data_IF_410337553709
#
_entry.id   IF_410337553709
#
_cell.length_a   1.000
_cell.length_b   1.000
_cell.length_c   1.000
_cell.angle_alpha   90.00
_cell.angle_beta   90.00
_cell.angle_gamma   90.00
#
_symmetry.space_group_name_H-M   'P 1'
#
loop_
_entity.id
_entity.type
_entity.pdbx_description
1 polymer ?
#
# COMPACT_ATOMS: atom_id res chain seq x y z
N UNK A 1 -11.73 8.76 -11.35
CA UNK A 1 -10.25 9.15 -11.26
C UNK A 1 -9.26 8.48 -12.36
N UNK A 2 -9.48 7.43 -13.08
CA UNK A 2 -8.26 7.72 -14.03
C UNK A 2 -7.57 8.30 -15.31
N UNK A 3 -8.67 8.72 -15.37
CA UNK A 3 -8.53 10.11 -16.70
C UNK A 3 -8.24 11.33 -15.31
N UNK A 4 -8.33 11.80 -14.63
CA UNK A 4 -7.64 12.51 -13.72
C UNK A 4 -6.46 12.27 -13.80
N UNK A 5 -5.91 11.28 -12.95
CA UNK A 5 -4.54 10.73 -13.45
C UNK A 5 -3.65 10.89 -14.71
N UNK A 6 -4.37 10.89 -15.74
CA UNK A 6 -3.90 10.93 -16.96
C UNK A 6 -3.54 12.28 -17.49
N UNK A 7 -4.10 13.86 -16.25
CA UNK A 7 -3.88 14.73 -16.45
C UNK A 7 -2.75 15.22 -15.76
N UNK A 8 -2.26 14.33 -14.64
CA UNK A 8 -1.22 14.65 -13.43
C UNK A 8 0.03 15.07 -14.43
N UNK A 9 0.81 15.74 -14.84
CA UNK A 9 2.15 16.25 -15.26
C UNK A 9 3.38 16.27 -13.89
N UNK A 10 2.91 16.15 -12.65
CA UNK A 10 3.86 15.82 -11.77
C UNK A 10 3.50 14.97 -10.70
N UNK A 11 3.48 13.53 -11.11
CA UNK A 11 3.00 12.65 -9.86
C UNK A 11 3.79 12.48 -8.48
N UNK A 12 4.67 12.90 -8.38
CA UNK A 12 5.83 13.38 -6.71
C UNK A 12 4.69 14.30 -6.10
N UNK A 13 4.04 15.19 -6.59
CA UNK A 13 2.95 16.27 -5.65
C UNK A 13 1.66 15.21 -5.15
N UNK A 14 1.28 13.82 -6.01
CA UNK A 14 0.30 13.39 -5.23
C UNK A 14 0.96 12.60 -4.21
N UNK A 15 1.93 12.24 -3.62
CA UNK A 15 2.46 12.28 -2.31
C UNK A 15 2.04 12.75 -1.46
N UNK A 16 1.79 13.84 -1.22
CA UNK A 16 1.53 14.87 -0.18
C UNK A 16 0.19 14.70 0.51
N UNK A 17 -0.51 14.62 -1.01
CA UNK A 17 -2.29 14.22 -0.43
C UNK A 17 -2.78 13.13 0.07
N UNK A 18 -1.61 11.66 -0.94
CA UNK A 18 -2.67 10.71 -1.27
C UNK A 18 -1.34 9.42 -1.03
N UNK A 19 -0.40 9.89 -0.27
CA UNK A 19 0.57 8.55 0.57
C UNK A 19 -0.64 8.01 1.06
N UNK A 20 -0.28 6.97 1.56
CA UNK A 20 -0.79 5.63 2.83
C UNK A 20 0.09 6.31 3.77
N UNK A 21 -0.81 6.55 4.70
CA UNK A 21 -0.59 6.31 6.21
C UNK A 21 0.04 5.46 6.72
N UNK A 22 1.39 5.98 8.20
CA UNK A 22 2.02 5.37 8.84
C UNK A 22 0.47 4.51 9.32
N UNK A 23 1.98 2.82 9.71
CA UNK A 23 0.92 1.72 10.14
C UNK A 23 0.06 1.68 11.14
N UNK A 24 0.52 2.92 12.37
CA UNK A 24 -0.42 3.13 13.74
C UNK A 24 -1.31 3.93 13.27
N UNK A 25 -1.51 5.08 12.33
CA UNK A 25 -2.95 5.25 12.03
C UNK A 25 -3.55 4.37 11.26
N UNK A 26 -3.91 3.60 10.89
CA UNK A 26 -4.66 2.68 10.50
C UNK A 26 -5.58 1.34 11.83
N UNK A 27 -6.49 1.52 11.93
CA UNK A 27 -7.54 0.76 12.84
C UNK A 27 -7.15 -0.57 12.58
N UNK A 28 -6.96 -1.25 11.43
CA UNK A 28 -7.29 -2.63 11.15
C UNK A 28 -6.60 -3.07 9.93
N UNK A 29 -6.59 -4.52 9.40
CA UNK A 29 -6.04 -4.82 8.15
C UNK A 29 -6.93 -4.47 7.30
N UNK A 30 -8.26 -4.08 7.00
CA UNK A 30 -9.14 -3.94 6.50
C UNK A 30 -9.21 -2.33 6.18
N UNK A 31 -9.00 -1.18 6.95
CA UNK A 31 -8.88 -0.47 6.38
C UNK A 31 -7.56 0.27 5.58
N UNK A 32 -6.44 -0.38 6.23
CA UNK A 32 -5.17 -0.60 5.27
C UNK A 32 -5.66 -1.17 3.70
N UNK A 33 -6.49 -2.29 3.59
CA UNK A 33 -6.50 -3.17 2.43
C UNK A 33 -7.47 -1.55 1.58
N UNK A 34 -8.79 -1.30 2.30
CA UNK A 34 -9.59 -0.69 1.93
C UNK A 34 -8.45 0.98 0.86
N UNK A 35 -7.79 1.55 1.78
CA UNK A 35 -7.00 2.43 1.48
C UNK A 35 -6.24 1.82 -0.32
N UNK A 36 -5.93 1.01 -0.09
CA UNK A 36 -5.26 0.05 -1.34
C UNK A 36 -6.39 -0.20 -2.75
N UNK A 37 -7.36 -0.46 -2.37
CA UNK A 37 -8.14 -0.73 -3.05
C UNK A 37 -9.67 -0.22 -3.77
N UNK A 38 -9.83 0.75 -2.37
CA UNK A 38 -11.02 1.52 -3.02
C UNK A 38 -10.55 3.12 -2.67
N UNK A 39 -10.14 3.53 -1.70
CA UNK A 39 -9.59 4.87 -1.10
C UNK A 39 -9.41 4.79 -0.23
N UNK A 40 -8.97 5.62 0.40
CA UNK A 40 -9.96 6.72 1.91
C UNK A 40 -10.54 7.02 2.04
N UNK A 41 -11.61 7.54 2.91
CA UNK A 41 -12.57 8.33 2.96
C UNK A 41 -12.31 9.39 4.08
N UNK A 42 -12.80 10.70 3.07
CA UNK A 42 -12.52 12.26 4.27
C UNK A 42 -13.97 12.75 4.38
N UNK A 43 -14.14 12.47 5.80
CA UNK A 43 -15.14 12.96 6.05
C UNK A 43 -15.27 14.56 5.43
N UNK A 44 -16.74 14.89 5.01
CA UNK A 44 -16.95 16.29 4.46
C UNK A 44 -16.09 16.21 3.18
N UNK A 45 -15.32 15.51 2.63
CA UNK A 45 -14.75 15.85 1.08
C UNK A 45 -15.12 14.69 0.37
N UNK A 46 -15.17 13.56 0.48
CA UNK A 46 -15.00 12.28 -0.11
C UNK A 46 -14.45 11.42 -0.34
N UNK A 47 -14.52 10.64 -0.92
CA UNK A 47 -13.28 8.78 -1.39
C UNK A 47 -11.90 9.66 -2.47
N UNK A 48 -10.82 9.86 -1.76
CA UNK A 48 -9.75 9.45 -2.04
C UNK A 48 -9.44 8.34 -3.69
N UNK A 49 -8.49 8.44 -4.47
CA UNK A 49 -8.25 7.79 -5.52
C UNK A 49 -7.67 6.17 -4.72
N UNK A 50 -7.95 4.84 -4.92
CA UNK A 50 -7.60 3.84 -4.49
C UNK A 50 -6.05 4.08 -4.95
N UNK A 51 -4.96 4.20 -3.69
CA UNK A 51 -3.72 3.72 -4.15
C UNK A 51 -3.21 2.90 -4.90
N UNK A 52 -3.98 1.59 -5.75
CA UNK A 52 -3.68 0.77 -6.55
C UNK A 52 -4.06 1.58 -7.81
N UNK A 53 -4.59 2.43 -8.09
CA UNK A 53 -4.65 3.09 -9.56
C UNK A 53 -3.59 4.46 -9.78
N UNK A 54 -2.64 4.75 -8.47
CA UNK A 54 -1.93 5.63 -8.28
C UNK A 54 -0.46 4.72 -8.61
N UNK A 55 -0.35 3.81 -7.91
CA UNK A 55 0.53 2.65 -8.05
C UNK A 55 0.94 1.61 -9.32
N UNK A 56 -0.38 1.57 -9.86
CA UNK A 56 -0.41 0.98 -11.44
C UNK A 56 0.08 2.51 -12.57
N UNK A 57 0.30 3.32 -12.22
CA UNK A 57 0.50 3.89 -13.05
C UNK A 57 1.53 4.83 -13.00
N UNK A 58 2.15 5.06 -12.03
CA UNK A 58 3.61 5.96 -11.05
C UNK A 58 4.38 4.88 -10.21
N UNK A 59 4.06 3.60 -10.03
CA UNK A 59 4.87 2.57 -8.98
C UNK A 59 6.17 2.08 -9.95
N UNK A 60 6.47 1.36 -9.31
CA UNK A 60 7.73 0.83 -9.21
C UNK A 60 7.69 -0.34 -10.62
N UNK A 61 7.46 -0.03 -11.79
CA UNK A 61 7.52 -1.09 -12.98
C UNK A 61 8.43 -1.22 -13.52
N UNK A 62 9.12 -2.91 -12.86
CA UNK A 62 9.82 -4.00 -13.66
C UNK A 62 9.81 -3.80 -15.16
N UNK A 63 10.64 -3.19 -15.84
CA UNK A 63 10.84 -4.03 -17.28
C UNK A 63 10.82 -5.04 -17.24
N UNK A 64 10.11 -5.95 -17.97
CA UNK A 64 9.86 -7.16 -18.04
C UNK A 64 10.98 -8.11 -19.01
N UNK A 65 11.56 -7.09 -20.43
CA UNK A 65 12.94 -7.20 -21.04
C UNK A 65 13.90 -7.21 -20.61
N UNK A 66 14.18 -5.82 -19.30
CA UNK A 66 15.28 -5.28 -19.30
C UNK A 66 15.76 -6.02 -17.82
N UNK A 67 14.70 -6.46 -17.40
CA UNK A 67 14.80 -6.91 -15.75
C UNK A 67 15.24 -5.35 -14.78
N UNK A 68 15.16 -4.48 -15.57
CA UNK A 68 15.61 -3.03 -14.81
C UNK A 68 13.98 -2.63 -13.81
N UNK A 69 14.17 -2.54 -12.82
CA UNK A 69 13.29 -1.41 -12.27
C UNK A 69 13.44 0.25 -12.37
N UNK A 70 12.34 0.64 -13.02
CA UNK A 70 11.61 1.72 -13.25
C UNK A 70 11.36 2.46 -11.52
N UNK A 71 12.52 3.57 -11.24
CA UNK A 71 11.42 4.59 -9.73
C UNK A 71 10.73 4.29 -9.90
N UNK A 72 9.84 4.62 -8.64
CA UNK A 72 8.02 4.99 -8.86
C UNK A 72 8.77 6.24 -8.74
N UNK A 73 7.70 6.92 -9.47
CA UNK A 73 7.55 8.54 -10.18
C UNK A 73 7.03 9.68 -8.80
N UNK A 74 5.69 8.69 -8.53
CA UNK A 74 5.10 9.91 -7.41
C UNK A 74 5.49 9.29 -6.23
N UNK A 75 6.52 8.74 -6.07
CA UNK A 75 7.43 8.32 -4.97
C UNK A 75 8.05 9.91 -4.16
N UNK A 76 8.64 10.13 -3.53
CA UNK A 76 9.22 11.33 -3.35
C UNK A 76 10.81 11.06 -3.16
N UNK A 77 11.72 10.83 -4.32
CA UNK A 77 13.02 10.57 -4.35
C UNK A 77 13.77 11.18 -3.19
N UNK A 78 14.66 10.06 -2.58
CA UNK A 78 15.73 9.88 -1.26
C UNK A 78 14.96 11.02 0.08
N UNK A 79 13.65 10.44 -0.16
CA UNK A 79 12.72 10.85 1.37
C UNK A 79 12.98 9.83 2.03
N UNK A 80 13.65 9.81 3.37
CA UNK A 80 13.44 8.30 3.97
C UNK A 80 12.34 8.13 4.71
N UNK A 81 11.60 8.58 5.51
CA UNK A 81 10.15 8.55 5.63
C UNK A 81 9.02 8.24 4.62
N UNK A 82 9.41 8.44 3.82
CA UNK A 82 8.28 8.03 2.82
C UNK A 82 8.16 6.79 2.22
N UNK A 83 10.04 5.84 1.86
CA UNK A 83 10.40 5.44 1.99
C UNK A 83 9.72 4.22 2.88
N UNK A 84 9.85 4.42 4.28
CA UNK A 84 9.64 4.11 5.55
C UNK A 84 8.25 3.50 5.36
N UNK A 85 7.43 4.95 5.36
CA UNK A 85 5.72 4.84 5.21
C UNK A 85 5.78 3.58 3.99
N UNK A 86 6.22 3.55 3.07
CA UNK A 86 5.68 2.86 2.15
C UNK A 86 6.00 1.57 2.08
N UNK A 87 6.94 1.31 2.34
CA UNK A 87 7.63 -0.52 2.43
C UNK A 87 6.91 -1.03 3.54
N UNK A 88 6.46 -0.31 4.39
CA UNK A 88 5.66 -1.14 5.69
C UNK A 88 3.99 -1.32 5.10
N UNK A 89 3.86 -0.14 4.20
CA UNK A 89 2.14 -0.41 3.84
C UNK A 89 2.24 -1.57 2.89
N UNK A 90 3.17 -1.06 1.76
CA UNK A 90 3.38 -2.52 0.63
C UNK A 90 3.48 -4.01 1.32
N UNK A 91 4.20 -3.58 2.92
CA UNK A 91 4.38 -5.44 3.44
C UNK A 91 3.22 -6.40 3.30
N UNK A 92 2.07 -5.68 3.74
CA UNK A 92 0.56 -5.63 4.33
C UNK A 92 -0.06 -6.30 2.90
N UNK A 93 -0.18 -5.03 2.00
CA UNK A 93 -0.75 -5.24 0.55
C UNK A 93 -0.22 -6.55 -0.49
N UNK A 94 1.36 -6.79 -0.17
CA UNK A 94 2.02 -8.03 -1.22
C UNK A 94 1.18 -9.15 -0.41
N UNK A 95 1.20 -9.49 0.93
CA UNK A 95 0.34 -10.69 1.74
C UNK A 95 -0.76 -10.66 1.29
N UNK A 96 -1.77 -9.51 1.38
CA UNK A 96 -3.16 -9.61 0.64
C UNK A 96 -3.19 -9.99 -0.15
N UNK A 97 -2.23 -9.82 -1.51
CA UNK A 97 -2.29 -9.94 -2.72
C UNK A 97 -1.67 -10.97 -3.29
N UNK A 98 -0.60 -12.06 -2.62
CA UNK A 98 -0.26 -13.47 -2.32
C UNK A 98 -1.13 -14.01 -1.98
N UNK A 99 -2.45 -13.98 -0.81
CA UNK A 99 -2.89 -14.62 -0.23
C UNK A 99 -4.23 -14.61 -1.33
N UNK A 100 -4.84 -14.06 -2.28
CA UNK A 100 -5.68 -13.31 -3.23
C UNK A 100 -4.99 -14.58 -4.57
N UNK A 101 -3.99 -14.23 -4.75
CA UNK A 101 -3.59 -15.02 -6.09
C UNK A 101 -3.24 -17.09 -5.57
N UNK A 102 -3.64 -17.27 -4.51
CA UNK A 102 -3.61 -18.33 -4.12
C UNK A 102 -5.10 -18.84 -4.30
N UNK A 103 -6.10 -17.93 -4.58
CA UNK A 103 -7.33 -18.84 -4.62
C UNK A 103 -8.27 -18.22 -3.06
N UNK A 104 -8.08 -17.00 -2.21
CA UNK A 104 -8.79 -16.51 -1.18
C UNK A 104 -9.66 -15.20 -2.24
N UNK A 105 -10.59 -14.92 -1.79
CA UNK A 105 -11.36 -13.69 -1.09
C UNK A 105 -10.53 -12.84 -0.77
N UNK A 106 -10.27 -11.68 -1.35
CA UNK A 106 -9.84 -9.97 -0.57
C UNK A 106 -10.31 -9.93 0.66
N UNK A 107 -11.62 -9.99 1.17
CA UNK A 107 -12.56 -10.16 2.37
C UNK A 107 -11.26 -11.25 3.25
N UNK A 108 -11.53 -13.02 3.04
CA UNK A 108 -10.69 -13.91 3.10
C UNK A 108 -9.05 -13.14 3.34
N UNK A 109 -8.43 -13.11 2.85
CA UNK A 109 -7.19 -12.46 2.99
C UNK A 109 -6.91 -11.27 3.57
N UNK A 110 -7.65 -10.33 3.76
CA UNK A 110 -7.99 -9.51 5.09
C UNK A 110 -7.97 -10.12 6.21
N UNK A 111 -8.73 -10.90 6.32
CA UNK A 111 -9.58 -11.39 7.67
C UNK A 111 -8.49 -12.55 8.25
N UNK A 112 -7.93 -13.04 7.10
CA UNK A 112 -6.71 -14.15 7.56
C UNK A 112 -5.02 -13.48 8.30
N UNK A 113 -4.68 -12.16 7.77
CA UNK A 113 -4.16 -10.94 8.43
C UNK A 113 -3.95 -10.50 9.69
N UNK A 114 -5.87 -10.59 9.79
CA UNK A 114 -6.12 -9.49 10.56
C UNK A 114 -6.35 -10.93 11.97
N UNK A 115 -6.92 -12.25 11.82
CA UNK A 115 -6.90 -12.94 12.82
C UNK A 115 -5.31 -13.23 13.14
N UNK A 116 -4.25 -13.28 12.72
CA UNK A 116 -2.77 -12.91 12.79
C UNK A 116 -2.22 -11.64 13.79
N UNK A 117 -2.90 -10.68 13.37
CA UNK A 117 -2.84 -9.41 14.55
C UNK A 117 -3.29 -9.75 16.00
N UNK A 118 -4.34 -11.03 15.86
CA UNK A 118 -5.11 -10.81 17.26
C UNK A 118 -5.24 -9.40 17.85
N UNK A 119 -4.85 -9.16 18.92
CA UNK A 119 -4.91 -7.46 20.08
C UNK A 119 -3.46 -6.70 19.86
N UNK A 120 -2.50 -7.11 18.91
CA UNK A 120 -1.17 -6.32 18.52
C UNK A 120 -2.05 -5.37 17.57
N UNK A 121 -1.12 -4.35 17.86
CA UNK A 121 -1.07 -2.86 16.57
C UNK A 121 -0.52 -3.50 14.89
N UNK A 122 -1.21 -2.99 14.35
CA UNK A 122 -0.56 -3.00 12.92
C UNK A 122 1.17 -3.22 12.89
N UNK A 123 1.59 -2.01 13.70
CA UNK A 123 3.15 -1.86 13.92
C UNK A 123 3.69 -3.10 14.54
N UNK A 124 3.42 -3.48 15.81
CA UNK A 124 3.71 -5.13 16.44
C UNK A 124 3.48 -6.31 15.63
N UNK A 125 2.78 -6.47 14.65
CA UNK A 125 2.38 -7.55 13.82
C UNK A 125 3.12 -7.38 12.55
N UNK A 126 3.71 -6.26 12.02
CA UNK A 126 4.80 -6.29 11.05
C UNK A 126 6.18 -6.70 11.45
N UNK A 127 6.43 -5.87 12.91
CA UNK A 127 7.54 -6.50 13.93
C UNK A 127 7.67 -7.87 13.50
N UNK A 128 6.92 -8.31 14.20
CA UNK A 128 6.69 -9.96 14.30
C UNK A 128 6.75 -11.30 12.88
N UNK A 129 6.18 -10.51 11.82
CA UNK A 129 6.12 -11.03 10.80
C UNK A 129 7.75 -11.01 9.97
N UNK A 130 8.46 -9.54 10.52
CA UNK A 130 9.21 -9.46 9.72
C UNK A 130 10.47 -10.43 10.54
N UNK A 131 10.33 -11.24 11.50
CA UNK A 131 11.52 -12.02 12.53
C UNK A 131 11.91 -13.10 12.29
N UNK A 132 10.94 -13.91 11.08
CA UNK A 132 11.44 -14.92 10.36
C UNK A 132 12.85 -14.82 9.55
N UNK A 133 13.78 -14.57 10.31
CA UNK A 133 15.23 -15.33 10.16
C UNK A 133 15.72 -15.76 11.61
N UNK A 134 15.69 -17.31 11.73
CA UNK A 134 16.64 -17.58 12.23
C UNK A 134 16.44 -19.33 11.93
N UNK A 135 16.93 -19.62 11.11
CA UNK A 135 17.91 -21.24 10.77
C UNK A 135 19.01 -20.95 11.88
#
# INVERSE_FOLDING_TARGET
>A
WQHILEKVVHPVAMWEVYAPRNLGEYNDTGDLWQAWDEGSFIEGVGRLPALRLIEARWGTLKNKETNKGKYAQWRPPKDDRARKIWANFSFFIQRIEELVATGSSSVQAVNQIEALRGTRSLNQLHRSLQKKKKQ
#
